data_IF_261488918543
#
_entry.id   IF_261488918543
#
_cell.length_a   1.000
_cell.length_b   1.000
_cell.length_c   1.000
_cell.angle_alpha   90.00
_cell.angle_beta   90.00
_cell.angle_gamma   90.00
#
_symmetry.space_group_name_H-M   'P 1'
#
loop_
_entity.id
_entity.type
_entity.pdbx_description
1 polymer ?
#
# COMPACT_ATOMS: atom_id res chain seq x y z
N UNK A 1 -0.80 23.46 -7.02
CA UNK A 1 -0.65 23.53 -6.63
C UNK A 1 -0.13 23.01 -5.99
N UNK A 2 -0.38 23.10 -5.83
CA UNK A 2 0.22 23.04 -4.93
C UNK A 2 0.85 22.73 -3.73
N UNK A 3 0.41 22.36 -2.63
CA UNK A 3 0.88 21.75 -1.28
C UNK A 3 0.84 20.50 -1.64
N UNK A 4 1.77 19.30 -1.42
CA UNK A 4 1.64 17.89 -1.69
C UNK A 4 0.85 17.44 -0.44
N UNK A 5 0.28 16.70 -0.38
CA UNK A 5 -0.39 16.24 0.55
C UNK A 5 0.34 15.41 1.59
N UNK A 6 -0.10 15.49 2.72
CA UNK A 6 0.92 15.20 3.77
C UNK A 6 0.03 14.29 5.10
N UNK A 7 -0.07 12.94 5.75
CA UNK A 7 -1.11 12.67 6.74
C UNK A 7 -0.63 13.82 7.95
N UNK A 8 -1.42 13.73 8.78
CA UNK A 8 -1.30 14.09 10.10
C UNK A 8 -0.43 13.55 10.99
N UNK A 9 0.41 14.08 12.06
CA UNK A 9 0.52 12.76 13.12
C UNK A 9 -0.62 11.83 13.69
N UNK A 10 -1.67 12.63 13.74
CA UNK A 10 -2.73 11.65 14.36
C UNK A 10 -3.21 10.63 13.68
N UNK A 11 -3.49 10.86 12.29
CA UNK A 11 -3.38 9.92 11.25
C UNK A 11 -2.31 8.49 10.72
N UNK A 12 -1.33 9.39 10.96
CA UNK A 12 -0.45 8.55 10.73
C UNK A 12 -0.02 7.80 12.27
N UNK A 13 -0.59 8.02 13.24
CA UNK A 13 -0.28 7.23 14.70
C UNK A 13 -1.73 6.51 14.68
N UNK A 14 -2.72 6.72 13.60
CA UNK A 14 -4.00 6.10 13.67
C UNK A 14 -4.31 5.11 12.75
N UNK A 15 -4.81 5.90 11.46
CA UNK A 15 -5.43 5.07 10.55
C UNK A 15 -4.17 4.68 9.47
N UNK A 16 -2.99 5.45 9.64
CA UNK A 16 -2.11 5.06 8.75
C UNK A 16 -1.15 3.23 9.17
N UNK A 17 -1.48 3.45 10.23
CA UNK A 17 -0.58 2.50 11.33
C UNK A 17 -1.74 1.88 11.13
N UNK A 18 -2.96 1.30 11.09
CA UNK A 18 -3.53 0.79 11.11
C UNK A 18 -3.69 -0.14 9.91
N UNK A 19 -3.77 0.88 8.93
CA UNK A 19 -3.82 0.15 7.24
C UNK A 19 -2.55 -0.42 6.81
N UNK A 20 -1.31 -0.16 7.49
CA UNK A 20 -0.13 -0.75 7.52
C UNK A 20 0.03 -2.15 7.97
N UNK A 21 -0.54 -1.93 9.23
CA UNK A 21 -1.04 -3.08 9.72
C UNK A 21 -1.84 -4.36 9.48
N UNK A 22 -2.65 -4.02 8.67
CA UNK A 22 -3.74 -4.90 8.21
C UNK A 22 -2.93 -5.11 6.65
N UNK A 23 -2.55 -4.57 6.09
CA UNK A 23 -1.52 -4.63 4.71
C UNK A 23 -0.41 -5.83 5.18
N UNK A 24 0.46 -5.43 6.07
CA UNK A 24 1.23 -6.33 6.67
C UNK A 24 0.48 -8.19 6.47
N UNK A 25 -0.26 -7.64 7.81
CA UNK A 25 -1.29 -9.52 7.87
C UNK A 25 -1.35 -9.97 6.87
N UNK A 26 -1.94 -10.04 6.02
CA UNK A 26 -2.65 -9.71 4.52
C UNK A 26 -1.60 -10.44 4.03
N UNK A 27 -0.55 -9.67 4.02
CA UNK A 27 0.40 -10.49 2.66
C UNK A 27 1.20 -12.01 3.69
N UNK A 28 1.21 -11.98 4.71
CA UNK A 28 1.40 -12.98 5.68
C UNK A 28 0.33 -13.95 5.19
N UNK A 29 -0.34 -13.57 5.72
CA UNK A 29 -1.76 -14.47 5.33
C UNK A 29 -1.30 -15.32 3.65
N UNK A 30 -1.19 -14.61 2.51
CA UNK A 30 -0.98 -14.89 1.28
C UNK A 30 -0.18 -15.55 1.62
N UNK A 31 1.34 -15.58 2.28
CA UNK A 31 1.98 -16.47 2.07
C UNK A 31 2.47 -17.47 3.01
N UNK A 32 1.04 -17.93 3.68
CA UNK A 32 0.86 -19.21 4.20
C UNK A 32 0.29 -19.94 3.46
N UNK A 33 -0.67 -19.39 2.71
CA UNK A 33 -2.11 -19.90 2.12
C UNK A 33 -1.61 -20.67 0.82
N UNK A 34 -0.44 -19.75 0.06
CA UNK A 34 0.30 -19.91 -1.06
C UNK A 34 1.77 -20.67 -0.97
N UNK A 35 2.20 -20.77 0.63
CA UNK A 35 3.98 -20.93 0.23
C UNK A 35 4.94 -20.36 -0.16
N UNK A 36 4.40 -18.89 -0.93
CA UNK A 36 5.05 -18.22 -1.65
C UNK A 36 6.21 -17.60 -1.03
N UNK A 37 7.16 -17.46 -2.17
CA UNK A 37 8.23 -16.30 -1.26
C UNK A 37 8.18 -15.10 -1.27
N UNK A 38 9.29 -14.50 -0.68
CA UNK A 38 8.73 -13.23 -0.11
C UNK A 38 8.73 -11.89 -1.34
N UNK A 39 9.94 -12.76 -2.52
CA UNK A 39 9.77 -11.79 -3.79
C UNK A 39 8.51 -11.74 -4.49
N UNK A 40 7.29 -12.71 -4.05
CA UNK A 40 6.29 -12.85 -5.13
C UNK A 40 5.23 -11.92 -4.16
N UNK A 41 4.92 -11.61 -2.90
CA UNK A 41 5.19 -10.40 -2.20
C UNK A 41 4.76 -8.72 -2.64
N UNK A 42 6.42 -8.87 -3.22
CA UNK A 42 7.04 -7.75 -3.77
C UNK A 42 6.12 -7.35 -4.72
N UNK A 43 6.33 -8.40 -5.83
CA UNK A 43 5.65 -8.11 -7.06
C UNK A 43 3.91 -7.65 -6.82
N UNK A 44 3.79 -8.52 -6.38
CA UNK A 44 2.55 -8.00 -6.13
C UNK A 44 2.07 -6.58 -5.49
N UNK A 45 2.93 -6.46 -4.24
CA UNK A 45 2.67 -4.78 -3.85
C UNK A 45 3.19 -3.49 -4.76
N UNK A 46 3.72 -4.21 -6.12
CA UNK A 46 4.66 -3.35 -7.10
C UNK A 46 3.14 -2.93 -8.05
N UNK A 47 2.63 -4.22 -8.03
CA UNK A 47 1.64 -4.11 -9.97
C UNK A 47 0.24 -3.23 -8.92
N UNK A 48 0.10 -3.46 -7.01
CA UNK A 48 -0.86 -2.96 -6.49
C UNK A 48 -0.86 -1.10 -6.47
N UNK A 49 0.82 -0.80 -5.90
CA UNK A 49 1.30 0.20 -6.61
C UNK A 49 0.76 0.88 -7.93
N UNK A 50 1.26 0.40 -8.94
CA UNK A 50 0.91 0.59 -10.11
C UNK A 50 -0.27 0.92 -10.80
N UNK A 51 -1.03 0.58 -10.14
CA UNK A 51 -2.34 0.90 -10.07
C UNK A 51 -2.88 1.98 -9.24
N UNK A 52 -2.54 2.41 -8.36
CA UNK A 52 -3.09 3.91 -7.96
C UNK A 52 -1.90 5.10 -8.54
N UNK A 53 -0.65 4.38 -9.13
CA UNK A 53 -0.10 5.67 -9.51
C UNK A 53 -0.44 5.93 -11.04
N UNK A 54 -1.15 4.92 -12.13
CA UNK A 54 -1.99 5.39 -13.13
C UNK A 54 -3.15 6.04 -12.52
N UNK A 55 -3.78 5.72 -11.93
CA UNK A 55 -4.77 6.52 -11.18
C UNK A 55 -4.92 8.15 -11.23
N UNK A 56 -3.92 7.88 -10.33
CA UNK A 56 -3.23 9.39 -9.74
C UNK A 56 -2.93 10.23 -10.86
N UNK A 57 -2.28 9.74 -11.87
CA UNK A 57 -2.05 10.26 -12.91
C UNK A 57 -3.15 11.12 -14.20
N UNK A 58 -3.90 9.93 -14.18
CA UNK A 58 -5.35 10.28 -14.77
C UNK A 58 -6.04 11.65 -13.75
N UNK A 59 -6.31 11.68 -12.60
CA UNK A 59 -6.61 12.61 -12.28
C UNK A 59 -5.96 13.70 -12.10
N UNK A 60 -4.82 13.87 -12.39
CA UNK A 60 -4.43 15.04 -12.68
C UNK A 60 -4.26 15.42 -14.04
N UNK A 61 -4.36 14.96 -14.78
CA UNK A 61 -4.43 14.80 -16.53
C UNK A 61 -5.89 15.48 -15.99
#
# INVERSE_FOLDING_TARGET
>A
MDKPFSFSIDQMNGIVEETYTKIINECENLRKNTNCPNEQVVALLSVIASNFAITNEKNEG
#
